data_IF_413005003078
#
_entry.id   IF_413005003078
#
_cell.length_a   1.000
_cell.length_b   1.000
_cell.length_c   1.000
_cell.angle_alpha   90.00
_cell.angle_beta   90.00
_cell.angle_gamma   90.00
#
_symmetry.space_group_name_H-M   'P 1'
#
loop_
_entity.id
_entity.type
_entity.pdbx_description
1 polymer ?
#
# COMPACT_ATOMS: atom_id res chain seq x y z
N UNK A 1 6.67 -1.29 -4.58
CA UNK A 1 5.58 -0.50 -4.18
C UNK A 1 4.47 -1.45 -4.27
N UNK A 2 3.63 -1.84 -5.62
CA UNK A 2 2.53 -2.51 -5.58
C UNK A 2 2.22 -3.88 -4.10
N UNK A 3 3.78 -4.36 -3.73
CA UNK A 3 3.47 -5.31 -2.77
C UNK A 3 2.99 -4.93 -1.27
N UNK A 4 3.27 -3.77 -0.83
CA UNK A 4 3.26 -3.09 0.41
C UNK A 4 1.41 -2.93 0.56
N UNK A 5 0.82 -2.36 -1.04
CA UNK A 5 -0.76 -2.19 -0.79
C UNK A 5 -1.51 -3.44 -0.86
N UNK A 6 -0.95 -4.22 -1.45
CA UNK A 6 -1.85 -5.72 -1.23
C UNK A 6 -1.14 -6.39 0.07
N UNK A 7 -0.41 -6.37 0.62
CA UNK A 7 -0.45 -6.70 2.27
C UNK A 7 -1.03 -6.17 3.08
N UNK A 8 -0.90 -5.16 3.25
CA UNK A 8 -2.44 -4.17 3.54
C UNK A 8 -3.32 -4.31 3.45
N UNK A 9 -4.04 -4.74 2.16
CA UNK A 9 -4.79 -5.07 2.05
C UNK A 9 -5.58 -6.51 2.82
N UNK A 10 -4.62 -7.62 2.86
CA UNK A 10 -4.22 -8.78 3.35
C UNK A 10 -4.61 -8.28 5.24
N UNK A 11 -4.61 -7.37 5.54
CA UNK A 11 -4.45 -7.69 6.64
C UNK A 11 -3.44 -7.15 7.90
N UNK A 12 -2.47 -7.62 6.97
CA UNK A 12 -0.63 -7.02 7.02
C UNK A 12 -0.63 -5.93 7.94
N UNK A 13 0.38 -6.02 9.50
CA UNK A 13 0.31 -4.61 10.05
C UNK A 13 1.89 -3.89 9.14
N UNK A 14 1.73 -2.51 9.04
CA UNK A 14 2.94 -2.28 8.51
C UNK A 14 4.25 -2.75 9.88
N UNK A 15 3.98 -2.84 10.51
CA UNK A 15 5.37 -3.73 11.51
C UNK A 15 5.98 -4.56 11.12
N UNK A 16 4.59 -5.70 10.72
CA UNK A 16 5.30 -6.98 10.11
C UNK A 16 5.47 -7.10 8.61
N UNK A 17 5.32 -5.85 7.88
CA UNK A 17 5.35 -5.83 6.35
C UNK A 17 7.07 -5.41 6.58
N UNK A 18 7.64 -4.27 7.40
CA UNK A 18 8.70 -4.03 7.46
C UNK A 18 9.72 -5.29 8.61
N UNK A 19 9.15 -6.19 9.13
CA UNK A 19 9.66 -7.08 9.28
C UNK A 19 9.93 -8.53 7.84
N UNK A 20 9.29 -8.48 7.43
CA UNK A 20 9.35 -9.36 5.99
C UNK A 20 10.33 -8.68 4.80
N UNK A 21 10.00 -7.64 4.88
CA UNK A 21 11.02 -6.32 3.89
C UNK A 21 11.78 -5.67 4.56
N UNK A 22 13.35 -6.45 5.17
CA UNK A 22 13.83 -5.75 6.13
C UNK A 22 14.87 -4.55 5.11
N UNK A 23 14.85 -4.46 3.89
CA UNK A 23 15.16 -3.14 3.25
C UNK A 23 14.40 -1.94 3.37
N UNK A 24 12.77 -1.89 3.79
CA UNK A 24 12.05 -1.19 3.72
C UNK A 24 11.91 -0.61 5.12
N UNK A 25 11.88 0.75 4.94
CA UNK A 25 11.63 1.19 6.39
C UNK A 25 9.49 1.68 6.67
N UNK A 26 9.68 2.25 7.70
CA UNK A 26 8.15 2.61 8.46
C UNK A 26 7.59 3.21 6.86
N UNK A 27 8.81 4.70 6.47
CA UNK A 27 8.40 5.83 5.92
C UNK A 27 8.65 5.37 4.43
N UNK A 28 8.90 4.29 3.87
CA UNK A 28 8.76 3.61 2.63
C UNK A 28 7.45 2.86 2.49
N UNK A 29 7.02 2.75 3.49
CA UNK A 29 5.32 1.95 3.24
C UNK A 29 4.18 3.26 3.27
N UNK A 30 5.01 4.38 4.24
CA UNK A 30 4.16 5.97 4.13
C UNK A 30 4.11 6.68 2.47
N UNK A 31 5.40 6.06 2.04
CA UNK A 31 5.37 6.51 0.51
C UNK A 31 4.96 5.99 -0.57
N UNK A 32 4.85 4.47 -0.29
CA UNK A 32 4.24 3.17 -1.16
C UNK A 32 2.30 3.76 -1.02
N UNK A 33 2.11 4.38 0.25
CA UNK A 33 0.64 4.31 0.29
C UNK A 33 0.14 5.75 -0.29
N UNK A 34 1.25 6.78 -0.15
CA UNK A 34 0.72 7.93 -0.91
C UNK A 34 0.81 7.97 -2.11
N UNK A 35 1.59 7.05 -2.91
CA UNK A 35 2.26 7.14 -4.53
C UNK A 35 0.45 6.34 -4.92
N UNK A 36 0.20 5.27 -4.37
CA UNK A 36 -1.01 4.52 -4.24
C UNK A 36 -2.73 5.37 -4.34
N UNK A 37 -2.30 6.66 -3.02
CA UNK A 37 -3.61 7.18 -3.37
C UNK A 37 -3.12 8.02 -4.08
N UNK A 38 -2.37 8.72 -4.67
CA UNK A 38 -2.46 9.70 -5.71
C UNK A 38 -2.54 8.82 -7.48
N UNK A 39 -2.09 7.70 -7.38
CA UNK A 39 -2.83 7.35 -8.18
C UNK A 39 -4.16 6.49 -8.61
N UNK A 40 -4.94 6.49 -7.08
CA UNK A 40 -6.01 6.56 -7.65
C UNK A 40 -6.95 7.78 -7.47
N UNK A 41 -5.89 8.69 -6.97
CA UNK A 41 -6.72 10.10 -7.33
C UNK A 41 -7.01 10.83 -8.96
N UNK A 42 -5.49 10.58 -9.58
CA UNK A 42 -5.17 10.99 -10.86
C UNK A 42 -6.15 10.26 -11.92
N UNK A 43 -6.51 8.83 -11.38
CA UNK A 43 -7.30 8.31 -12.87
C UNK A 43 -8.35 7.66 -11.59
N UNK A 44 -9.79 8.89 -12.28
CA UNK A 44 -10.64 8.82 -12.04
C UNK A 44 -11.68 7.51 -12.35
N UNK A 45 -11.31 6.42 -11.91
CA UNK A 45 -11.85 5.31 -11.93
C UNK A 45 -12.37 4.74 -10.58
N UNK A 46 -13.63 4.71 -10.40
CA UNK A 46 -14.21 4.27 -9.26
C UNK A 46 -13.82 3.11 -8.68
N UNK A 47 -13.18 2.52 -7.52
CA UNK A 47 -12.74 1.73 -6.96
C UNK A 47 -14.20 0.77 -6.54
N UNK A 48 -14.97 0.41 -8.10
CA UNK A 48 -15.61 -0.59 -7.50
C UNK A 48 -15.54 -1.65 -6.54
N UNK A 49 -16.20 -1.44 -5.34
CA UNK A 49 -16.15 -2.44 -4.58
C UNK A 49 -16.75 -3.38 -5.10
N UNK A 50 -16.72 -4.28 -6.13
CA UNK A 50 -17.52 -5.36 -6.60
C UNK A 50 -17.88 -6.28 -5.46
N UNK A 51 -18.88 -5.76 -4.75
CA UNK A 51 -19.77 -6.75 -3.71
C UNK A 51 -20.05 -7.62 -4.68
#
# INVERSE_FOLDING_TARGET
MATVVAMLADGITIHEIVAELPDLTTDDVVESLRFAAEAVRERELPLRHMA
#
